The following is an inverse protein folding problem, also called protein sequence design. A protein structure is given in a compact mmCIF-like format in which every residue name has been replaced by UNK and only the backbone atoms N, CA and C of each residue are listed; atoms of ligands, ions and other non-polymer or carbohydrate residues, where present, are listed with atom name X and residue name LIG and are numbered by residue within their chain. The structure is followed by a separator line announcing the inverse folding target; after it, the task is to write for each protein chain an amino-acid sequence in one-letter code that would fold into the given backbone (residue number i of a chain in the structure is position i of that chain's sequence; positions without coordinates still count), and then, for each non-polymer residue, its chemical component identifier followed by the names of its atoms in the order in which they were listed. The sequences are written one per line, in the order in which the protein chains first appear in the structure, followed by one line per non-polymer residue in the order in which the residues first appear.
data_IF_467493978863
#
_entry.id   IF_467493978863
#
_cell.length_a   1.000
_cell.length_b   1.000
_cell.length_c   1.000
_cell.angle_alpha   90.00
_cell.angle_beta   90.00
_cell.angle_gamma   90.00
#
_symmetry.space_group_name_H-M   'P 1'
#
loop_
_entity.id
_entity.type
_entity.pdbx_description
1 polymer ?
#
# COMPACT_ATOMS: atom_id res chain seq x y z
N UNK A 1 15.93 -2.43 5.46
CA UNK A 1 16.54 -1.86 4.71
C UNK A 1 17.00 -1.42 3.23
N UNK A 2 17.12 -1.91 2.86
CA UNK A 2 18.10 -1.35 1.37
C UNK A 2 18.38 -2.08 0.70
N UNK A 3 17.66 -2.50 -0.35
CA UNK A 3 18.53 -2.80 -1.89
C UNK A 3 19.48 -1.78 -1.98
N UNK A 4 20.66 -2.34 -2.35
CA UNK A 4 21.61 -1.42 -2.28
C UNK A 4 21.92 -0.36 -3.85
N UNK A 5 22.10 0.50 -3.16
CA UNK A 5 21.85 1.95 -4.31
C UNK A 5 20.69 2.88 -4.11
N UNK A 6 19.91 1.92 -3.56
CA UNK A 6 18.46 2.95 -3.38
C UNK A 6 18.44 3.00 -2.29
N UNK A 7 17.74 4.88 -2.02
CA UNK A 7 18.23 5.18 -0.68
C UNK A 7 16.46 6.06 -0.44
N UNK A 8 16.09 6.46 -1.93
CA UNK A 8 14.34 7.18 -1.68
C UNK A 8 13.32 6.35 -1.75
N UNK A 9 12.55 7.01 -1.07
CA UNK A 9 11.10 6.75 -1.42
C UNK A 9 10.50 7.98 -2.46
N UNK A 10 9.54 7.31 -3.51
CA UNK A 10 8.90 8.34 -4.27
C UNK A 10 7.34 8.47 -3.66
N UNK A 11 6.57 10.09 -3.59
CA UNK A 11 5.65 10.03 -2.98
C UNK A 11 4.85 10.74 -4.34
N UNK A 12 3.46 10.52 -4.46
CA UNK A 12 2.52 11.10 -5.49
C UNK A 12 2.35 12.34 -4.72
N UNK A 13 2.47 13.89 -5.14
CA UNK A 13 1.99 15.15 -4.60
C UNK A 13 0.77 15.73 -4.84
N UNK A 14 0.09 15.87 -4.31
CA UNK A 14 -0.30 15.84 -2.87
C UNK A 14 -0.91 14.74 -2.19
N UNK A 15 -0.04 14.19 -1.10
CA UNK A 15 -0.41 12.82 -0.85
C UNK A 15 -0.50 13.30 0.81
N UNK A 16 -0.47 12.18 2.03
CA UNK A 16 -0.85 12.22 3.10
C UNK A 16 0.61 12.56 3.62
N UNK A 17 0.34 13.62 4.65
CA UNK A 17 1.62 14.32 5.06
C UNK A 17 2.37 13.57 6.06
N UNK A 18 1.52 12.52 6.74
CA UNK A 18 2.22 11.95 7.71
C UNK A 18 3.13 10.31 7.65
N UNK A 19 3.01 10.04 6.12
CA UNK A 19 3.79 9.27 5.37
C UNK A 19 5.18 10.13 5.52
N UNK A 20 5.45 11.16 4.92
CA UNK A 20 6.37 11.97 4.80
C UNK A 20 6.90 12.65 6.18
N UNK A 21 6.24 12.75 7.02
CA UNK A 21 6.80 12.78 8.59
C UNK A 21 7.58 11.79 9.15
N UNK A 22 6.66 10.66 9.04
CA UNK A 22 7.36 8.88 9.31
C UNK A 22 8.95 9.21 8.75
N UNK A 23 9.02 8.96 7.51
CA UNK A 23 10.50 9.52 7.05
C UNK A 23 11.43 10.63 7.45
N UNK A 24 11.22 11.07 7.72
CA UNK A 24 11.81 12.05 8.69
C UNK A 24 12.28 11.45 9.58
N UNK A 25 11.28 11.28 10.65
CA UNK A 25 11.85 10.92 11.89
C UNK A 25 12.90 9.31 11.92
N UNK A 26 12.61 8.70 10.59
CA UNK A 26 13.49 7.83 10.18
C UNK A 26 14.86 7.81 9.55
N UNK A 27 15.26 9.31 8.88
CA UNK A 27 16.16 9.94 8.73
C UNK A 27 16.47 9.47 6.80
N UNK A 28 15.18 8.99 6.14
CA UNK A 28 14.76 8.26 5.14
C UNK A 28 14.44 9.56 4.04
N UNK A 29 15.77 9.77 2.74
CA UNK A 29 15.61 10.74 2.09
C UNK A 29 13.84 9.84 0.88
N UNK A 30 13.66 11.11 0.45
CA UNK A 30 12.20 11.00 -0.24
C UNK A 30 12.29 12.11 -1.65
N UNK A 31 10.85 11.93 -3.20
CA UNK A 31 11.40 12.34 -3.65
C UNK A 31 9.89 12.76 -4.54
N UNK A 32 9.27 13.78 -4.81
CA UNK A 32 7.87 13.56 -4.99
C UNK A 32 7.42 14.05 -6.30
N UNK A 33 6.31 13.88 -7.04
CA UNK A 33 5.83 13.93 -7.96
C UNK A 33 4.51 14.62 -8.27
N UNK A 34 4.05 15.21 -8.80
CA UNK A 34 2.27 16.30 -9.04
C UNK A 34 2.20 15.14 -9.40
N UNK A 35 0.32 14.85 -8.82
CA UNK A 35 -0.11 14.02 -9.56
C UNK A 35 -1.46 14.49 -10.14
N UNK A 36 -1.28 15.43 -10.41
CA UNK A 36 -2.56 16.37 -11.41
C UNK A 36 -1.67 16.52 -12.31
N UNK A 37 -0.45 16.77 -12.42
CA UNK A 37 0.09 17.05 -14.03
C UNK A 37 0.43 15.75 -14.55
N UNK A 38 0.85 14.46 -14.01
CA UNK A 38 0.78 13.58 -14.78
C UNK A 38 -0.25 12.33 -14.28
N UNK A 39 -1.01 12.35 -15.21
CA UNK A 39 -2.19 11.68 -15.70
C UNK A 39 -1.95 11.13 -16.79
N UNK A 40 -2.91 9.13 -16.71
CA UNK A 40 -2.48 8.88 -18.04
C UNK A 40 -1.12 8.46 -18.44
N UNK A 41 -1.06 8.38 -19.74
CA UNK A 41 -0.04 8.13 -20.35
C UNK A 41 1.57 8.94 -20.08
N UNK A 42 1.27 10.14 -19.98
CA UNK A 42 1.97 11.26 -18.78
C UNK A 42 2.64 10.61 -17.62
N UNK A 43 2.03 9.89 -17.10
CA UNK A 43 2.14 9.13 -15.78
C UNK A 43 3.31 8.00 -16.47
N UNK A 44 3.36 7.40 -17.07
CA UNK A 44 4.67 6.54 -17.53
C UNK A 44 5.77 6.99 -17.92
N UNK A 45 5.95 8.14 -18.50
CA UNK A 45 7.03 8.57 -18.59
C UNK A 45 8.03 9.26 -17.69
N UNK A 46 7.08 10.22 -16.93
CA UNK A 46 7.12 10.84 -15.37
C UNK A 46 8.11 9.94 -14.69
N UNK A 47 7.28 8.34 -14.57
CA UNK A 47 8.04 7.74 -13.47
C UNK A 47 8.95 7.22 -13.94
N UNK A 48 9.19 7.02 -15.30
CA UNK A 48 10.19 5.85 -16.16
C UNK A 48 11.34 7.23 -15.83
N UNK A 49 11.15 8.22 -15.72
CA UNK A 49 12.11 9.24 -16.13
C UNK A 49 13.21 8.85 -14.10
N UNK A 50 11.90 9.09 -13.53
CA UNK A 50 12.17 8.91 -12.16
C UNK A 50 13.16 7.59 -11.55
N UNK A 51 12.53 6.34 -11.62
CA UNK A 51 13.16 5.32 -11.41
C UNK A 51 14.64 4.58 -12.50
N UNK A 52 14.32 5.46 -13.43
CA UNK A 52 15.55 4.78 -13.98
C UNK A 52 16.66 5.72 -13.84
N UNK A 53 16.71 6.78 -12.58
CA UNK A 53 18.35 7.18 -11.98
C UNK A 53 18.43 5.92 -11.13
N UNK A 54 17.69 5.02 -10.58
CA UNK A 54 18.09 3.83 -9.94
C UNK A 54 18.24 3.58 -8.11
N UNK A 55 18.00 4.82 -7.90
CA UNK A 55 17.80 5.32 -6.76
C UNK A 55 16.67 5.29 -5.29
N UNK A 56 15.96 5.09 -6.33
CA UNK A 56 14.15 5.01 -5.72
C UNK A 56 13.95 3.66 -5.36
N UNK A 57 13.64 3.17 -3.98
CA UNK A 57 12.92 2.03 -3.31
C UNK A 57 11.67 1.27 -3.31
N UNK A 58 11.12 2.53 -3.19
CA UNK A 58 9.47 2.10 -3.08
C UNK A 58 8.87 3.53 -3.50
N UNK A 59 7.90 3.12 -4.07
CA UNK A 59 6.55 4.28 -4.32
C UNK A 59 5.30 3.87 -3.53
N UNK A 60 4.96 5.00 -2.99
CA UNK A 60 4.11 5.17 -1.92
C UNK A 60 3.15 5.94 -2.14
N UNK A 61 1.48 5.96 -2.46
CA UNK A 61 0.38 6.69 -2.64
C UNK A 61 -0.69 6.40 -1.80
N UNK A 62 -1.45 7.16 -1.96
CA UNK A 62 -2.95 6.86 -1.57
C UNK A 62 -4.27 6.70 -2.67
N UNK A 63 -5.06 5.72 -2.57
CA UNK A 63 -5.97 5.41 -3.45
C UNK A 63 -7.21 4.62 -2.99
N UNK A 64 -8.51 5.52 -2.97
CA UNK A 64 -8.36 6.62 -3.13
C UNK A 64 -7.44 7.86 -2.90
N UNK A 65 -7.12 8.66 -3.11
CA UNK A 65 -6.05 9.76 -2.48
C UNK A 65 -6.33 10.59 -1.38
N UNK A 66 -6.00 10.85 -0.50
CA UNK A 66 -5.53 11.73 1.03
C UNK A 66 -4.99 12.84 0.73
N UNK A 67 -4.91 14.05 0.18
CA UNK A 67 -5.99 15.07 0.86
C UNK A 67 -6.76 15.00 -1.02
N UNK A 68 -6.24 15.21 -2.11
CA UNK A 68 -6.93 15.68 -3.63
C UNK A 68 -8.09 14.63 -4.02
N UNK A 69 -8.77 13.34 -3.18
CA UNK A 69 -9.37 12.49 -3.42
C UNK A 69 -9.46 12.10 -5.46
N UNK A 70 -8.10 11.97 -5.87
CA UNK A 70 -7.78 11.40 -6.59
C UNK A 70 -7.42 9.83 -6.83
N UNK A 71 -8.77 9.04 -7.53
CA UNK A 71 -8.57 7.71 -8.20
C UNK A 71 -7.69 7.36 -8.77
N UNK A 72 -6.69 6.05 -8.63
CA UNK A 72 -5.88 6.05 -9.93
C UNK A 72 -6.72 5.36 -11.33
N UNK A 73 -6.91 5.38 -12.37
CA UNK A 73 -7.24 4.00 -13.44
C UNK A 73 -6.16 3.17 -13.34
N UNK A 74 -7.30 1.90 -13.94
CA UNK A 74 -6.76 0.68 -14.28
C UNK A 74 -5.30 0.69 -14.97
N UNK A 75 -5.00 1.77 -16.05
CA UNK A 75 -4.26 1.61 -16.67
C UNK A 75 -3.17 2.27 -15.92
N UNK A 76 -3.19 3.44 -15.00
CA UNK A 76 -2.15 3.99 -14.43
C UNK A 76 -1.60 3.42 -13.05
N UNK A 77 -2.50 2.53 -12.81
CA UNK A 77 -1.91 1.43 -11.77
C UNK A 77 -1.11 0.14 -12.55
N UNK A 78 -1.75 0.08 -13.64
CA UNK A 78 -0.64 -1.21 -14.89
C UNK A 78 1.16 -0.53 -14.54
N UNK A 79 0.81 1.07 -15.42
CA UNK A 79 1.58 1.53 -15.37
C UNK A 79 2.49 1.52 -13.97
N UNK A 80 2.42 2.08 -13.31
CA UNK A 80 2.91 1.57 -11.90
C UNK A 80 3.76 0.13 -11.41
N UNK A 81 2.73 -0.54 -11.47
CA UNK A 81 2.72 -1.95 -11.52
C UNK A 81 4.32 -2.58 -12.15
N UNK A 82 3.79 -2.14 -13.63
CA UNK A 82 4.66 -2.94 -14.79
C UNK A 82 6.61 -1.91 -14.35
N UNK A 83 6.47 -0.70 -13.93
CA UNK A 83 7.58 0.03 -13.96
C UNK A 83 8.28 -0.37 -12.45
N UNK A 84 7.48 -0.68 -11.19
CA UNK A 84 8.17 -1.16 -10.09
C UNK A 84 8.12 -2.29 -10.20
N UNK A 85 8.29 -3.52 -10.96
CA UNK A 85 8.99 -4.61 -11.57
C UNK A 85 9.90 -4.56 -12.64
N UNK A 86 10.10 -3.66 -13.12
CA UNK A 86 11.10 -2.91 -14.60
C UNK A 86 12.34 -2.56 -13.28
N UNK A 87 11.85 -1.73 -12.52
CA UNK A 87 13.04 -1.08 -12.00
C UNK A 87 13.97 -1.55 -10.08
N UNK A 88 12.57 -2.69 -10.12
CA UNK A 88 12.78 -3.67 -8.78
C UNK A 88 12.36 -2.50 -7.65
N UNK A 89 11.57 -2.12 -7.77
CA UNK A 89 10.67 -1.00 -6.59
C UNK A 89 9.30 -1.75 -5.88
N UNK A 90 9.55 -1.47 -4.61
CA UNK A 90 8.33 -1.77 -4.01
C UNK A 90 7.50 -0.80 -4.29
N UNK A 91 5.85 -1.29 -4.57
CA UNK A 91 4.95 -0.22 -4.10
C UNK A 91 4.01 -0.98 -2.61
N UNK A 92 3.89 0.57 -2.57
CA UNK A 92 3.17 0.39 -0.99
C UNK A 92 2.06 1.33 -1.57
N UNK A 93 1.01 1.01 -1.10
CA UNK A 93 -0.08 1.15 -1.63
C UNK A 93 -1.47 1.16 -0.41
N UNK A 94 -1.51 2.42 -0.26
CA UNK A 94 -1.89 3.22 1.03
C UNK A 94 -3.68 2.77 0.90
N UNK A 95 -4.12 2.28 1.22
CA UNK A 95 -5.69 1.76 0.75
C UNK A 95 -6.53 2.09 2.01
N UNK A 96 -6.58 3.26 2.60
CA UNK A 96 -7.13 3.54 3.81
C UNK A 96 -8.64 3.79 3.61
N UNK A 97 -8.88 4.37 1.98
CA UNK A 97 -9.67 4.91 1.74
C UNK A 97 -10.56 3.67 0.28
N UNK A 98 -10.01 2.44 0.79
CA UNK A 98 -10.54 1.46 0.00
C UNK A 98 -11.63 0.90 -0.28
N UNK A 99 -12.53 0.90 -1.46
CA UNK A 99 -13.83 0.68 -2.11
C UNK A 99 -14.55 2.36 -2.15
N UNK A 100 -14.10 3.07 -1.85
CA UNK A 100 -14.22 4.48 -1.69
C UNK A 100 -14.27 5.67 -2.93
N UNK A 101 -13.70 4.84 -3.96
CA UNK A 101 -13.95 5.19 -5.48
C UNK A 101 -15.59 5.12 -5.83
N UNK A 102 -16.76 6.25 -5.86
CA UNK A 102 -18.20 6.41 -5.59
C UNK A 102 -18.51 7.21 -7.54
N UNK A 103 -17.94 7.06 -8.14
CA UNK A 103 -17.74 7.23 -9.73
C UNK A 103 -18.47 5.45 -10.26
N UNK A 104 -17.94 4.68 -10.17
CA UNK A 104 -18.74 3.52 -10.30
C UNK A 104 -18.71 2.63 -9.45
N UNK A 105 -20.25 2.01 -9.53
CA UNK A 105 -19.68 0.61 -8.22
C UNK A 105 -18.90 -0.90 -8.63
N UNK A 106 -19.01 -1.01 -7.42
CA UNK A 106 -17.71 -2.50 -7.17
C UNK A 106 -19.22 -3.81 -7.29
N UNK A 107 -18.35 -5.09 -7.70
CA UNK A 107 -18.65 -5.60 -7.82
C UNK A 107 -19.17 -6.23 -5.97
N UNK A 108 -19.85 -7.43 -5.58
CA UNK A 108 -19.82 -7.95 -4.67
C UNK A 108 -18.13 -8.82 -4.19
N UNK A 109 -18.27 -9.17 -3.01
CA UNK A 109 -17.23 -9.94 -2.57
C UNK A 109 -17.27 -11.34 -3.02
N UNK A 110 -15.89 -11.64 -4.19
CA UNK A 110 -15.20 -12.78 -5.16
C UNK A 110 -16.24 -12.45 -6.51
N UNK A 111 -16.82 -11.51 -6.62
CA UNK A 111 -17.63 -10.96 -7.92
C UNK A 111 -16.72 -9.84 -8.64
N UNK A 112 -16.73 -9.81 -9.90
CA UNK A 112 -16.18 -8.49 -10.72
C UNK A 112 -17.25 -7.20 -11.06
N UNK A 113 -17.38 -6.09 -10.47
CA UNK A 113 -15.85 -5.48 -10.99
C UNK A 113 -14.62 -5.58 -8.94
N UNK A 114 -14.04 -6.06 -9.29
CA UNK A 114 -12.69 -5.67 -8.48
C UNK A 114 -12.57 -3.92 -8.55
N UNK A 115 -12.35 -3.73 -6.87
CA UNK A 115 -11.56 -2.60 -7.37
C UNK A 115 -10.03 -2.34 -7.48
N UNK A 116 -9.75 -1.94 -7.98
CA UNK A 116 -8.38 -1.59 -8.73
C UNK A 116 -7.09 -0.99 -8.00
N UNK A 117 -6.12 -2.19 -8.18
CA UNK A 117 -4.70 -1.89 -7.38
C UNK A 117 -3.51 -2.44 -8.15
N UNK A 118 -2.71 -1.67 -7.77
CA UNK A 118 -1.00 -2.23 -8.59
C UNK A 118 -1.02 -3.79 -8.45
N UNK A 119 -1.35 -4.22 -7.36
CA UNK A 119 -0.81 -5.66 -6.93
C UNK A 119 -1.32 -6.73 -8.16
N UNK A 120 -2.17 -6.27 -8.97
CA UNK A 120 -2.76 -6.89 -10.66
C UNK A 120 -1.23 -6.82 -10.91
N UNK A 121 -0.76 -5.96 -11.22
CA UNK A 121 0.41 -5.88 -12.24
C UNK A 121 1.60 -5.97 -11.90
N UNK A 122 2.10 -6.33 -10.45
CA UNK A 122 3.22 -6.59 -9.78
C UNK A 122 3.32 -7.05 -8.65
N UNK A 123 4.34 -8.32 -8.41
CA UNK A 123 4.38 -9.15 -6.93
C UNK A 123 5.65 -7.84 -6.32
N UNK A 124 6.01 -7.05 -6.36
CA UNK A 124 6.49 -6.25 -5.42
C UNK A 124 5.85 -5.04 -4.41
N UNK A 125 4.56 -6.05 -3.93
CA UNK A 125 3.74 -4.39 -3.25
C UNK A 125 3.31 -5.08 -1.77
N UNK A 126 3.56 -4.08 -1.14
CA UNK A 126 2.40 -3.93 0.40
C UNK A 126 1.34 -3.21 -0.29
N UNK A 127 0.16 -3.90 0.55
CA UNK A 127 -0.98 -2.84 0.36
C UNK A 127 -1.49 -2.82 1.90
N UNK A 128 -1.70 -1.70 2.69
CA UNK A 128 -2.41 -1.09 3.32
C UNK A 128 -3.67 -1.11 3.48
N UNK A 129 -4.72 -2.10 3.87
CA UNK A 129 -6.24 -1.67 4.09
C UNK A 129 -6.34 -1.62 5.32
N UNK A 130 -6.89 -0.43 5.74
CA UNK A 130 -7.91 -0.15 6.79
C UNK A 130 -8.84 0.05 7.19
N UNK A 131 -9.42 -0.38 8.26
CA UNK A 131 -10.66 -0.71 8.81
C UNK A 131 -11.27 1.23 9.17
N UNK A 132 -10.17 1.79 9.24
CA UNK A 132 -11.11 3.37 9.73
C UNK A 132 -11.76 3.83 8.72
N UNK A 133 -11.78 3.42 7.80
CA UNK A 133 -13.09 4.32 6.82
C UNK A 133 -14.24 3.75 6.36
N UNK A 134 -14.03 1.99 5.30
CA UNK A 134 -14.89 1.32 4.85
C UNK A 134 -16.11 0.58 5.45
N UNK A 135 -15.52 0.57 7.19
CA UNK A 135 -16.04 -0.16 8.04
C UNK A 135 -16.56 0.39 8.86
N UNK A 136 -15.81 1.77 9.25
CA UNK A 136 -16.09 3.23 10.47
C UNK A 136 -15.69 2.94 11.53
N UNK A 137 -14.11 1.76 11.65
CA UNK A 137 -14.02 1.84 12.69
C UNK A 137 -12.53 2.06 13.06
N UNK A 138 -12.68 3.24 12.48
CA UNK A 138 -11.13 4.00 13.50
C UNK A 138 -10.66 4.50 14.29
N UNK A 139 -11.61 4.17 15.36
CA UNK A 139 -11.29 4.26 16.77
C UNK A 139 -10.51 2.52 17.62
N UNK A 140 -10.68 1.66 16.83
CA UNK A 140 -10.10 0.18 17.04
C UNK A 140 -8.52 0.26 16.71
N UNK A 141 -8.03 0.91 15.80
CA UNK A 141 -6.65 0.73 15.52
C UNK A 141 -6.14 -0.18 14.65
N UNK A 142 -6.94 -0.57 14.00
CA UNK A 142 -6.63 -2.12 13.09
C UNK A 142 -6.81 -1.48 11.61
N UNK A 143 -5.86 -2.81 11.25
CA UNK A 143 -5.49 -2.88 9.55
C UNK A 143 -5.18 -4.10 9.45
N UNK A 144 -5.27 -4.26 8.19
CA UNK A 144 -4.37 -5.22 7.31
C UNK A 144 -3.05 -4.96 6.69
N UNK A 145 -2.58 -5.87 6.61
CA UNK A 145 -1.07 -5.86 5.17
C UNK A 145 -1.17 -6.90 4.25
N UNK A 146 -1.25 -6.63 3.32
CA UNK A 146 -1.23 -8.07 2.40
C UNK A 146 0.42 -7.25 1.06
N UNK A 147 1.04 -8.55 1.08
CA UNK A 147 2.35 -8.32 0.57
C UNK A 147 2.46 -9.77 -0.48
N UNK A 148 3.06 -9.09 -1.60
CA UNK A 148 3.23 -9.65 -2.86
C UNK A 148 4.40 -11.54 -2.01
N UNK A 149 3.53 -12.29 -2.97
CA UNK A 149 4.29 -13.83 -2.36
C UNK A 149 6.30 -13.50 -2.54
N UNK A 150 6.27 -12.77 -3.72
CA UNK A 150 7.93 -12.98 -4.04
C UNK A 150 8.47 -11.67 -3.31
N UNK A 151 7.90 -10.90 -2.76
CA UNK A 151 8.45 -9.90 -1.83
C UNK A 151 8.49 -10.21 -0.47
N UNK A 152 7.52 -11.19 -0.08
CA UNK A 152 7.10 -11.32 1.41
C UNK A 152 8.66 -12.75 1.34
N UNK A 153 8.97 -13.72 0.15
CA UNK A 153 9.22 -14.52 0.44
C UNK A 153 11.19 -14.23 0.33
N UNK A 154 11.26 -12.80 -0.33
CA UNK A 154 12.16 -12.06 -0.50
C UNK A 154 13.30 -12.09 0.77
N UNK A 155 14.93 -12.48 0.60
CA UNK A 155 15.82 -12.36 1.50
C UNK A 155 16.37 -11.02 1.12
N UNK A 156 16.53 -9.82 2.45
CA UNK A 156 17.27 -8.58 2.55
C UNK A 156 18.52 -8.84 3.31
N UNK A 157 19.34 -9.18 3.12
CA UNK A 157 21.23 -9.14 3.97
C UNK A 157 20.51 -7.82 5.36
N UNK A 158 20.35 -6.70 4.48
CA UNK A 158 20.57 -5.63 5.59
C UNK A 158 19.31 -5.71 6.79
N UNK A 159 18.07 -6.67 6.23
CA UNK A 159 17.16 -6.82 7.62
C UNK A 159 17.82 -8.02 8.66
N UNK A 160 18.37 -9.10 7.84
CA UNK A 160 19.41 -9.82 8.59
C UNK A 160 20.23 -9.27 9.68
N UNK A 161 21.18 -8.42 9.25
CA UNK A 161 21.85 -7.30 10.21
C UNK A 161 21.13 -6.68 10.99
N UNK A 162 20.24 -6.16 10.71
CA UNK A 162 19.95 -4.90 11.35
C UNK A 162 18.64 -5.97 12.74
N UNK A 163 18.34 -6.60 12.55
CA UNK A 163 17.10 -7.42 13.29
C UNK A 163 17.44 -9.03 14.05
N UNK A 164 18.85 -9.29 13.50
CA UNK A 164 19.28 -10.35 13.72
C UNK A 164 18.86 -11.65 13.50
N UNK A 165 18.28 -11.79 12.84
CA UNK A 165 16.95 -12.87 12.18
C UNK A 165 16.85 -13.29 10.87
N UNK A 166 16.54 -13.82 10.28
CA UNK A 166 16.58 -15.00 8.45
C UNK A 166 17.12 -13.41 7.69
N UNK A 167 16.20 -12.27 7.78
CA UNK A 167 16.74 -11.59 6.88
C UNK A 167 15.06 -11.57 5.55
N UNK A 168 14.09 -12.63 5.76
CA UNK A 168 13.24 -12.56 5.10
C UNK A 168 11.84 -11.89 5.16
N UNK A 169 11.76 -10.85 3.90
CA UNK A 169 10.92 -9.69 4.90
C UNK A 169 10.31 -9.83 5.43
N UNK A 170 9.52 -11.00 4.88
CA UNK A 170 7.80 -11.46 5.55
C UNK A 170 7.94 -11.77 7.13
N UNK A 171 8.71 -12.24 7.21
CA UNK A 171 9.55 -13.15 8.55
C UNK A 171 9.60 -11.84 9.71
N UNK A 172 10.85 -11.24 9.01
CA UNK A 172 11.18 -9.74 9.26
C UNK A 172 9.72 -8.56 10.01
N UNK A 173 9.19 -8.41 9.13
CA UNK A 173 7.74 -7.70 8.82
C UNK A 173 7.46 -8.10 10.11
N UNK A 174 6.93 -9.84 10.32
CA UNK A 174 5.95 -9.76 11.15
C UNK A 174 6.99 -9.52 12.60
N UNK A 175 7.69 -10.19 12.78
CA UNK A 175 8.42 -10.41 14.05
C UNK A 175 9.34 -9.28 14.43
N UNK A 176 9.97 -9.09 13.63
CA UNK A 176 10.91 -7.66 14.05
C UNK A 176 10.34 -6.48 13.89
N UNK A 177 9.45 -6.27 13.06
CA UNK A 177 8.90 -5.24 12.83
C UNK A 177 7.50 -4.99 13.33
N UNK A 178 6.59 -5.03 13.24
CA UNK A 178 5.49 -5.24 13.32
C UNK A 178 5.02 -5.79 14.92
N UNK A 179 5.61 -6.90 15.52
CA UNK A 179 5.77 -7.59 17.11
C UNK A 179 6.22 -6.30 18.00
N UNK A 180 7.86 -6.06 16.94
CA UNK A 180 8.19 -5.31 17.77
C UNK A 180 7.98 -3.55 18.38
N UNK A 181 7.13 -3.17 17.26
CA UNK A 181 6.59 -1.97 17.50
C UNK A 181 4.99 -2.08 18.16
N UNK A 182 4.61 -2.71 17.94
CA UNK A 182 2.93 -3.29 18.94
C UNK A 182 2.75 -4.24 20.03
N UNK A 183 3.85 -4.65 19.88
CA UNK A 183 3.51 -6.13 20.73
C UNK A 183 2.34 -7.02 20.33
N UNK A 184 1.74 -6.49 19.32
CA UNK A 184 0.41 -7.31 18.88
C UNK A 184 -0.75 -6.70 18.66
N UNK A 185 -1.92 -7.33 18.44
CA UNK A 185 -3.07 -6.59 17.84
C UNK A 185 -3.84 -6.91 19.37
N UNK A 186 -4.82 -5.87 19.55
CA UNK A 186 -6.14 -6.54 20.77
C UNK A 186 -6.43 -7.30 19.77
N UNK A 187 -7.13 -8.08 20.56
CA UNK A 187 -7.55 -9.89 20.35
C UNK A 187 -9.24 -9.33 19.86
N UNK A 188 -10.20 -8.78 20.89
CA UNK A 188 -11.11 -8.53 20.77
C UNK A 188 -11.26 -7.78 19.38
N UNK A 189 -11.16 -6.41 18.87
CA UNK A 189 -11.00 -6.08 17.91
C UNK A 189 -10.54 -6.66 17.05
N UNK A 190 -10.05 -7.54 16.50
CA UNK A 190 -9.43 -8.71 15.41
C UNK A 190 -10.57 -9.56 15.13
N UNK A 191 -11.22 -10.05 16.29
CA UNK A 191 -12.26 -11.04 16.14
C UNK A 191 -13.59 -9.83 15.64
N UNK A 192 -13.70 -8.86 15.79
CA UNK A 192 -14.88 -8.11 15.54
C UNK A 192 -14.28 -7.85 14.34
N UNK A 193 -13.12 -7.46 14.04
CA UNK A 193 -12.77 -7.08 12.02
C UNK A 193 -12.99 -8.42 11.60
N UNK A 194 -12.92 -9.40 11.75
CA UNK A 194 -13.05 -11.08 11.17
C UNK A 194 -14.56 -11.05 10.91
N UNK A 195 -15.63 -11.01 11.95
CA UNK A 195 -16.60 -10.93 11.98
C UNK A 195 -17.39 -10.03 10.73
N UNK A 196 -16.79 -8.44 10.38
CA UNK A 196 -17.30 -7.72 9.47
C UNK A 196 -16.81 -7.97 8.13
N UNK A 197 -15.96 -8.65 8.25
CA UNK A 197 -15.26 -9.14 6.71
C UNK A 197 -16.37 -10.17 6.66
N UNK A 198 -16.74 -11.24 7.22
CA UNK A 198 -17.01 -12.85 7.32
C UNK A 198 -18.79 -12.19 7.39
N UNK A 199 -19.16 -11.30 7.71
CA UNK A 199 -20.71 -10.54 6.70
C UNK A 199 -20.43 -9.95 5.75
N UNK A 200 -19.59 -9.31 5.11
CA UNK A 200 -19.92 -8.86 3.91
C UNK A 200 -19.59 -9.98 3.01
N UNK A 201 -18.59 -10.82 3.22
CA UNK A 201 -18.42 -12.22 2.02
C UNK A 201 -19.91 -13.38 2.40
N UNK A 202 -20.35 -13.34 3.33
CA UNK A 202 -21.74 -13.79 3.24
C UNK A 202 -22.57 -13.00 2.43
N UNK A 203 -22.43 -11.38 1.88
CA UNK A 203 -23.47 -10.84 1.81
C UNK A 203 -24.88 -10.18 2.86
N UNK A 204 -24.62 -10.53 4.47
CA UNK A 204 -25.34 -10.06 4.80
C UNK A 204 -24.92 -8.64 5.18
N UNK A 205 -24.17 -8.05 5.28
CA UNK A 205 -23.90 -6.42 5.18
C UNK A 205 -23.09 -6.17 3.76
N UNK A 206 -23.60 -5.26 3.03
CA UNK A 206 -22.81 -4.63 2.29
C UNK A 206 -21.99 -3.21 2.62
N UNK A 207 -21.10 -3.33 2.90
CA UNK A 207 -20.22 -2.35 4.02
C UNK A 207 -19.78 -1.25 2.84
N UNK A 208 -19.67 -1.22 1.86
CA UNK A 208 -19.51 -0.95 0.26
C UNK A 208 -20.90 0.58 0.25
N UNK A 209 -22.15 -0.27 0.21
CA UNK A 209 -22.94 0.42 -0.39
C UNK A 209 -23.79 1.37 0.97
N UNK A 210 -23.68 0.91 2.23
CA UNK A 210 -23.79 1.63 3.42
C UNK A 210 -23.04 3.09 3.76
N UNK A 211 -22.01 2.80 3.06
CA UNK A 211 -20.86 3.87 3.40
C UNK A 211 -20.79 5.19 2.41
N UNK A 212 -21.57 4.54 1.18
CA UNK A 212 -22.17 5.38 -0.19
C UNK A 212 -23.08 6.38 -0.11
#
# INVERSE_FOLDING_TARGET
QRIPGKKKVLFSDPGFPIQKSQLRIIGAEWEEFDIFSYRGAALSDKLESILAKGDIAAIIYSNPNNPAWICLEEEELAIIGRLSTKYDVVVIEDLAYFCMDFRTPFGKPFEPPYPPTAARYTNNYILMLSSSKIFSYAGQRIAMICVGEELFNRHFPALEQRYNDSGIFGQSLVASILYMITSGCTVSTQYAYAQMLKLSSDGAIDFVEDTR
#
